data_IF_179532196963
#
_entry.id   IF_179532196963
#
_cell.length_a   1.000
_cell.length_b   1.000
_cell.length_c   1.000
_cell.angle_alpha   90.00
_cell.angle_beta   90.00
_cell.angle_gamma   90.00
#
_symmetry.space_group_name_H-M   'P 1'
#
loop_
_entity.id
_entity.type
_entity.pdbx_description
1 polymer ?
#
# COMPACT_ATOMS: atom_id res chain seq x y z
N UNK A 1 5.44 -19.30 -11.39
CA UNK A 1 5.71 -18.08 -11.51
C UNK A 1 6.41 -17.84 -9.58
N UNK A 2 7.25 -17.24 -9.04
CA UNK A 2 7.36 -17.33 -7.63
C UNK A 2 6.81 -15.94 -7.43
N UNK A 3 6.47 -15.16 -6.91
CA UNK A 3 5.79 -13.75 -6.01
C UNK A 3 6.24 -14.63 -4.58
N UNK A 4 7.01 -13.62 -3.82
CA UNK A 4 7.63 -13.63 -2.54
C UNK A 4 7.09 -12.45 -2.42
N UNK A 5 6.32 -11.99 -1.27
CA UNK A 5 5.39 -11.08 -1.00
C UNK A 5 6.29 -11.32 0.38
N UNK A 6 6.22 -9.73 1.05
CA UNK A 6 6.11 -9.57 2.43
C UNK A 6 7.32 -10.45 3.33
N UNK A 7 8.12 -10.56 2.53
CA UNK A 7 9.47 -11.40 3.33
C UNK A 7 10.14 -10.22 4.24
N UNK A 8 10.71 -10.95 5.41
CA UNK A 8 11.45 -9.77 6.35
C UNK A 8 12.44 -9.66 5.46
N UNK A 9 12.84 -7.82 5.70
CA UNK A 9 13.88 -7.24 4.56
C UNK A 9 15.60 -7.86 5.34
N UNK A 10 16.60 -7.79 4.72
CA UNK A 10 18.10 -8.48 5.29
C UNK A 10 18.31 -7.10 5.55
N UNK A 11 19.05 -6.90 6.48
CA UNK A 11 20.05 -5.72 7.26
C UNK A 11 20.65 -5.25 6.35
N UNK A 12 21.38 -6.11 5.22
CA UNK A 12 22.72 -5.28 4.31
C UNK A 12 21.21 -4.46 3.47
N UNK A 13 20.22 -4.82 2.79
CA UNK A 13 19.20 -3.65 2.36
C UNK A 13 18.73 -2.42 3.24
N UNK A 14 18.63 -2.41 4.70
CA UNK A 14 18.21 -1.53 5.44
C UNK A 14 19.53 -0.13 5.53
N UNK A 15 20.77 -1.19 5.68
CA UNK A 15 22.01 -0.15 6.08
C UNK A 15 22.70 0.80 4.96
N UNK A 16 22.09 -0.44 3.33
CA UNK A 16 22.26 0.26 2.44
C UNK A 16 21.81 1.92 1.77
N UNK A 17 20.30 1.37 2.18
CA UNK A 17 19.23 2.02 1.77
C UNK A 17 19.60 3.42 2.59
N UNK A 18 19.85 3.33 4.24
CA UNK A 18 20.60 4.80 4.72
C UNK A 18 21.29 5.44 4.17
N UNK A 19 22.42 5.00 3.01
CA UNK A 19 23.37 5.62 2.57
C UNK A 19 22.72 6.36 1.48
N UNK A 20 22.06 5.91 0.85
CA UNK A 20 21.28 6.67 -0.48
C UNK A 20 20.34 7.16 -0.82
N UNK A 21 18.82 6.78 0.58
CA UNK A 21 17.69 7.52 0.56
C UNK A 21 18.03 8.43 1.66
N UNK A 22 17.33 9.78 1.07
CA UNK A 22 17.16 10.83 1.85
C UNK A 22 16.59 10.59 3.02
N UNK A 23 17.16 11.06 4.66
CA UNK A 23 16.42 10.70 5.57
C UNK A 23 15.05 11.08 5.97
N UNK A 24 14.21 11.88 5.27
CA UNK A 24 13.10 12.33 5.53
C UNK A 24 12.28 11.32 4.58
N UNK A 25 12.98 10.18 3.94
CA UNK A 25 11.95 9.34 3.15
C UNK A 25 12.24 7.73 3.67
N UNK A 26 13.21 7.69 4.77
CA UNK A 26 13.75 6.46 5.77
C UNK A 26 12.43 6.08 6.53
N UNK A 27 12.30 4.63 6.64
CA UNK A 27 11.37 4.12 7.92
C UNK A 27 11.94 5.11 9.08
N UNK A 28 11.16 5.32 9.63
CA UNK A 28 11.34 5.88 10.96
C UNK A 28 12.46 7.33 11.07
N UNK A 29 12.46 8.11 9.57
CA UNK A 29 13.06 9.32 9.90
C UNK A 29 12.65 10.15 10.23
N UNK A 30 12.87 11.23 10.12
CA UNK A 30 12.08 12.86 10.13
C UNK A 30 10.62 13.09 9.55
N UNK A 31 9.60 13.19 10.65
CA UNK A 31 8.49 13.85 10.50
C UNK A 31 7.77 12.11 10.14
N UNK A 32 8.18 10.93 10.54
CA UNK A 32 7.67 9.49 10.40
C UNK A 32 6.79 9.38 11.98
N UNK A 33 5.91 9.44 11.85
CA UNK A 33 5.04 9.39 13.18
C UNK A 33 5.09 7.92 13.54
N UNK A 34 5.50 6.74 12.72
CA UNK A 34 6.16 5.39 13.14
C UNK A 34 6.88 5.63 14.62
N UNK A 35 7.44 6.56 14.50
CA UNK A 35 9.07 6.51 15.25
C UNK A 35 8.22 7.13 16.41
N UNK A 36 7.13 7.09 17.25
CA UNK A 36 7.05 7.75 18.15
C UNK A 36 6.39 6.09 19.15
N UNK A 37 6.18 5.55 18.50
CA UNK A 37 5.58 3.69 19.37
C UNK A 37 7.13 3.76 19.79
N UNK A 38 7.38 3.19 21.02
CA UNK A 38 7.70 1.91 21.16
C UNK A 38 8.25 1.07 20.14
N UNK A 39 9.10 0.66 20.20
CA UNK A 39 9.93 -0.60 19.37
C UNK A 39 8.89 -1.84 19.26
N UNK A 40 8.54 -2.27 20.55
CA UNK A 40 8.11 -3.32 20.74
C UNK A 40 6.76 -3.32 20.63
N UNK A 41 5.92 -2.03 20.10
CA UNK A 41 4.85 -2.05 19.71
C UNK A 41 4.45 -1.45 17.79
N UNK A 42 5.94 -1.31 17.21
CA UNK A 42 6.19 -0.90 15.89
C UNK A 42 5.60 -2.16 15.36
N UNK A 43 4.75 -1.93 13.85
CA UNK A 43 4.96 -2.88 13.23
C UNK A 43 5.98 -3.25 12.52
N UNK A 44 6.00 -4.53 11.92
CA UNK A 44 7.28 -4.69 11.20
C UNK A 44 6.56 -4.31 9.76
N UNK A 45 7.98 -3.36 9.10
CA UNK A 45 7.28 -2.04 8.49
C UNK A 45 8.30 -2.42 6.73
N UNK A 46 9.64 -2.76 7.10
CA UNK A 46 9.75 -2.99 5.71
C UNK A 46 10.70 -4.21 5.78
N UNK A 47 9.92 -4.39 4.25
CA UNK A 47 9.65 -5.96 3.84
C UNK A 47 10.34 -5.90 2.22
N UNK A 48 10.70 -7.20 2.07
CA UNK A 48 11.14 -7.50 0.25
C UNK A 48 10.44 -8.61 -0.09
N UNK A 49 10.42 -7.95 -1.32
CA UNK A 49 9.49 -8.58 -2.42
C UNK A 49 10.81 -9.41 -3.73
N UNK A 50 10.35 -10.22 -3.85
CA UNK A 50 10.88 -10.92 -5.13
C UNK A 50 9.62 -11.33 -6.15
N UNK A 51 9.83 -10.55 -7.31
CA UNK A 51 8.83 -10.79 -8.47
C UNK A 51 9.37 -11.68 -9.54
N UNK A 52 8.92 -12.66 -10.04
CA UNK A 52 8.88 -12.81 -11.23
C UNK A 52 7.87 -12.36 -12.31
N UNK A 53 8.77 -12.86 -13.76
CA UNK A 53 7.46 -12.31 -14.42
C UNK A 53 5.95 -12.61 -14.53
N UNK A 54 5.11 -11.69 -14.65
CA UNK A 54 3.30 -11.80 -14.45
C UNK A 54 3.38 -12.35 -13.27
N UNK A 55 3.98 -12.05 -12.05
CA UNK A 55 3.70 -11.72 -11.01
C UNK A 55 3.04 -9.97 -10.50
N UNK A 56 2.80 -10.10 -9.44
CA UNK A 56 2.80 -8.76 -8.44
C UNK A 56 1.60 -8.48 -7.85
N UNK A 57 1.26 -7.66 -7.21
CA UNK A 57 -0.19 -7.03 -6.09
C UNK A 57 -1.35 -6.79 -7.04
N UNK A 58 -2.18 -7.23 -6.61
CA UNK A 58 -3.46 -6.41 -7.30
C UNK A 58 -3.64 -5.22 -6.29
N UNK A 59 -5.12 -4.40 -7.05
CA UNK A 59 -5.75 -3.46 -6.68
C UNK A 59 -5.58 -3.23 -5.14
N UNK A 60 -5.15 -2.18 -4.80
CA UNK A 60 -5.03 -2.12 -2.99
C UNK A 60 -5.09 -0.91 -2.79
N UNK A 61 -5.15 -0.35 -1.23
CA UNK A 61 -4.26 0.90 -0.33
C UNK A 61 -3.50 0.43 0.33
N UNK A 62 -2.87 0.72 0.51
CA UNK A 62 -1.64 0.90 1.90
C UNK A 62 -2.62 1.27 3.12
N UNK A 63 -1.97 0.11 4.14
CA UNK A 63 -2.27 -0.12 5.30
C UNK A 63 -2.99 1.25 5.87
N UNK A 64 -4.11 1.12 6.69
CA UNK A 64 -4.57 2.80 7.32
C UNK A 64 -4.07 3.79 7.22
N UNK A 65 -4.25 3.69 5.86
CA UNK A 65 -3.72 5.64 5.04
C UNK A 65 -2.50 6.05 4.96
N UNK A 66 -1.97 4.86 5.39
CA UNK A 66 -0.31 5.46 5.32
C UNK A 66 0.17 5.47 3.69
N UNK A 67 1.52 6.39 3.54
CA UNK A 67 2.24 6.56 2.08
C UNK A 67 3.10 5.25 2.15
N UNK A 68 2.73 4.75 0.52
CA UNK A 68 3.79 3.59 0.74
C UNK A 68 5.10 4.46 0.00
N UNK A 69 6.57 3.72 0.07
CA UNK A 69 7.36 3.55 -0.30
C UNK A 69 8.09 2.18 -1.33
N UNK A 70 8.15 2.76 -2.56
CA UNK A 70 8.59 1.18 -3.11
C UNK A 70 9.94 1.10 -4.04
N UNK A 71 11.31 0.76 -3.77
CA UNK A 71 12.64 1.01 -4.41
C UNK A 71 12.92 -0.35 -4.87
N UNK A 72 13.24 0.01 -6.33
CA UNK A 72 13.08 -1.37 -7.30
C UNK A 72 14.57 -1.70 -7.03
N UNK A 73 15.17 -2.88 -6.34
CA UNK A 73 16.70 -2.88 -5.97
C UNK A 73 17.67 -3.60 -6.76
N UNK A 74 16.99 -4.44 -7.28
CA UNK A 74 17.52 -5.49 -8.20
C UNK A 74 16.77 -5.53 -9.55
N UNK A 75 17.15 -6.21 -11.01
CA UNK A 75 16.11 -6.66 -11.86
C UNK A 75 17.31 -7.29 -13.08
N UNK A 76 16.71 -7.93 -13.95
CA UNK A 76 16.96 -8.46 -14.94
C UNK A 76 17.24 -7.20 -15.77
N UNK A 77 18.43 -7.27 -17.38
CA UNK A 77 18.10 -6.17 -18.05
C UNK A 77 17.13 -5.90 -18.72
N UNK A 78 16.12 -6.60 -18.97
CA UNK A 78 15.18 -5.66 -19.58
C UNK A 78 13.71 -6.15 -18.74
N UNK A 79 14.25 -6.72 -17.50
CA UNK A 79 12.80 -6.27 -15.99
C UNK A 79 12.62 -5.17 -15.61
N UNK A 80 11.26 -4.95 -15.38
CA UNK A 80 10.69 -3.42 -14.63
C UNK A 80 9.62 -3.99 -14.24
N UNK A 81 8.89 -2.97 -13.40
CA UNK A 81 7.89 -3.32 -12.84
C UNK A 81 6.38 -2.33 -13.08
N UNK A 82 5.34 -2.48 -13.79
CA UNK A 82 4.47 -1.93 -14.39
C UNK A 82 3.56 -1.15 -12.98
N UNK A 83 3.22 -0.21 -12.44
CA UNK A 83 2.51 0.38 -11.81
C UNK A 83 1.44 1.48 -12.34
N UNK A 84 0.09 1.17 -11.88
CA UNK A 84 -1.09 1.44 -12.18
C UNK A 84 -1.42 2.15 -10.68
N UNK A 85 -1.62 3.62 -10.75
CA UNK A 85 -1.82 4.59 -9.73
C UNK A 85 -3.15 5.13 -10.00
N UNK A 86 -4.24 5.19 -9.17
CA UNK A 86 -5.69 5.70 -9.04
C UNK A 86 -5.78 6.70 -7.89
N UNK A 87 -5.91 7.97 -8.28
CA UNK A 87 -6.04 9.03 -6.77
C UNK A 87 -7.93 8.37 -6.33
N UNK A 88 -7.79 8.59 -5.21
CA UNK A 88 -8.89 8.48 -4.31
C UNK A 88 -10.16 9.10 -4.48
N UNK A 89 -10.11 10.13 -5.48
CA UNK A 89 -10.90 10.87 -5.42
C UNK A 89 -12.21 9.98 -6.95
N UNK A 90 -11.57 8.68 -8.11
CA UNK A 90 -11.87 8.49 -8.93
C UNK A 90 -12.14 6.50 -8.19
N UNK A 91 -12.37 7.00 -6.54
CA UNK A 91 -12.34 5.26 -5.90
C UNK A 91 -13.95 4.54 -6.09
N UNK A 92 -14.78 5.34 -6.49
CA UNK A 92 -16.40 5.39 -6.92
C UNK A 92 -16.05 4.72 -8.57
N UNK A 93 -15.61 5.14 -9.25
CA UNK A 93 -15.46 5.13 -10.72
C UNK A 93 -14.93 3.96 -10.68
N UNK A 94 -13.67 3.47 -10.14
CA UNK A 94 -12.88 2.31 -10.44
C UNK A 94 -13.80 0.90 -9.45
N UNK A 95 -14.52 1.20 -8.61
CA UNK A 95 -15.45 0.39 -7.93
C UNK A 95 -16.15 -0.08 -9.12
N UNK A 96 -16.53 0.78 -10.01
CA UNK A 96 -17.91 0.54 -11.20
C UNK A 96 -17.57 0.04 -12.49
N UNK A 97 -16.21 -0.66 -12.64
CA UNK A 97 -15.05 -1.08 -13.35
C UNK A 97 -14.61 -2.09 -13.40
N UNK A 98 -14.34 -2.49 -11.84
CA UNK A 98 -14.16 -3.40 -11.23
C UNK A 98 -14.61 -4.60 -10.85
N UNK A 99 -15.14 -5.90 -11.76
CA UNK A 99 -16.15 -6.61 -11.39
C UNK A 99 -15.61 -7.91 -10.90
N UNK A 100 -16.36 -8.28 -9.49
CA UNK A 100 -15.80 -10.11 -8.83
C UNK A 100 -15.64 -11.08 -10.50
N UNK A 101 -14.76 -11.67 -10.60
CA UNK A 101 -15.16 -12.86 -11.25
C UNK A 101 -16.20 -13.36 -10.92
N UNK A 102 -17.45 -14.18 -11.59
CA UNK A 102 -18.83 -14.80 -11.40
C UNK A 102 -18.11 -15.98 -11.24
N UNK A 103 -16.99 -16.60 -11.21
CA UNK A 103 -16.21 -18.15 -10.86
C UNK A 103 -15.99 -18.64 -9.41
N UNK A 104 -15.85 -17.45 -8.39
CA UNK A 104 -15.22 -17.81 -7.15
C UNK A 104 -16.46 -17.78 -6.46
N UNK A 105 -18.04 -17.41 -6.41
CA UNK A 105 -18.25 -17.46 -5.45
C UNK A 105 -19.92 -18.40 -5.66
N UNK A 106 -19.44 -19.48 -6.12
CA UNK A 106 -20.15 -20.70 -6.49
C UNK A 106 -20.62 -21.33 -5.03
N UNK A 107 -20.43 -20.79 -3.95
CA UNK A 107 -21.44 -21.53 -2.79
C UNK A 107 -21.94 -19.87 -1.98
N UNK A 108 -22.84 -19.31 -2.48
CA UNK A 108 -23.90 -18.24 -1.70
C UNK A 108 -24.89 -19.07 -1.46
N UNK A 109 -25.63 -19.50 -0.87
CA UNK A 109 -27.02 -19.68 -0.08
C UNK A 109 -28.06 -18.23 -0.67
N UNK A 110 -28.43 -18.89 -1.52
CA UNK A 110 -29.77 -17.59 -2.14
C UNK A 110 -30.81 -17.22 -1.09
N UNK A 111 -30.38 -17.47 0.37
CA UNK A 111 -31.36 -16.58 1.57
C UNK A 111 -30.80 -15.72 1.49
N UNK A 112 -29.72 -15.20 1.39
CA UNK A 112 -28.86 -13.73 2.21
C UNK A 112 -28.56 -12.47 0.97
N UNK A 113 -29.00 -11.54 1.08
CA UNK A 113 -28.53 -10.35 -0.11
C UNK A 113 -27.05 -10.64 -0.36
N UNK A 114 -26.57 -10.51 -1.58
CA UNK A 114 -25.00 -10.43 -2.05
C UNK A 114 -24.10 -9.87 -1.22
N UNK A 115 -23.42 -9.89 0.12
CA UNK A 115 -22.68 -9.40 0.63
C UNK A 115 -21.63 -8.97 0.55
N UNK A 116 -21.28 -9.20 -1.31
CA UNK A 116 -19.60 -8.66 -1.67
C UNK A 116 -20.57 -7.07 -2.53
N UNK A 117 -20.55 -5.82 -2.00
CA UNK A 117 -21.08 -5.04 -2.68
C UNK A 117 -19.22 -4.54 -3.98
N UNK A 118 -19.44 -3.74 -4.91
CA UNK A 118 -17.89 -3.70 -5.74
C UNK A 118 -17.21 -3.04 -5.02
N UNK A 119 -17.34 -2.54 -3.77
CA UNK A 119 -16.44 -1.64 -3.12
C UNK A 119 -16.17 -2.49 -2.08
N UNK A 120 -16.28 -3.92 -1.58
CA UNK A 120 -15.51 -5.00 -0.59
C UNK A 120 -15.06 -5.90 -1.65
N UNK A 121 -15.28 -6.07 -2.71
CA UNK A 121 -14.38 -6.94 -3.80
C UNK A 121 -12.92 -5.94 -4.10
N UNK A 122 -12.78 -5.07 -4.19
CA UNK A 122 -12.25 -4.34 -4.35
C UNK A 122 -11.31 -3.90 -3.03
N UNK A 123 -11.45 -3.90 -2.21
CA UNK A 123 -10.83 -3.82 -0.98
C UNK A 123 -10.39 -5.29 -0.31
N UNK A 124 -10.09 -6.79 -0.98
CA UNK A 124 -10.55 -7.75 -0.88
C UNK A 124 -9.08 -7.98 -1.28
N UNK A 125 -7.98 -7.08 -1.52
CA UNK A 125 -6.41 -7.47 -2.01
C UNK A 125 -6.86 -8.62 -3.23
N UNK A 126 -7.85 -9.14 -4.15
CA UNK A 126 -7.63 -10.04 -5.28
C UNK A 126 -8.39 -9.59 -6.65
N UNK A 127 -8.74 -8.33 -6.35
CA UNK A 127 -9.29 -7.14 -7.97
C UNK A 127 -7.93 -7.16 -9.13
N UNK A 128 -8.02 -7.77 -9.64
CA UNK A 128 -7.11 -7.03 -10.42
C UNK A 128 -7.47 -5.97 -11.93
N UNK A 129 -6.85 -5.07 -12.20
CA UNK A 129 -7.20 -3.99 -13.17
C UNK A 129 -6.36 -4.30 -14.43
N UNK A 130 -6.98 -4.42 -15.31
CA UNK A 130 -6.52 -4.85 -17.13
C UNK A 130 -6.30 -3.72 -17.38
N UNK A 131 -5.25 -3.35 -18.42
CA UNK A 131 -5.30 -1.98 -18.84
C UNK A 131 -6.22 -2.12 -19.99
N UNK A 132 -7.14 -2.96 -20.75
CA UNK A 132 -8.72 -2.86 -21.55
C UNK A 132 -9.66 -2.49 -20.86
N UNK A 133 -9.70 -2.15 -19.51
CA UNK A 133 -10.87 -1.74 -18.42
C UNK A 133 -10.24 -0.13 -18.39
N UNK A 134 -9.05 0.47 -18.58
CA UNK A 134 -8.59 1.43 -18.78
C UNK A 134 -8.81 2.30 -20.04
N UNK A 135 -9.36 1.86 -21.22
CA UNK A 135 -9.70 2.21 -22.61
C UNK A 135 -11.51 2.95 -22.42
N UNK A 136 -11.97 2.42 -21.79
CA UNK A 136 -13.41 3.16 -21.65
C UNK A 136 -13.85 3.65 -20.29
N UNK A 137 -12.39 3.75 -19.36
CA UNK A 137 -12.63 4.45 -18.23
C UNK A 137 -12.97 6.23 -18.03
N UNK A 138 -13.68 6.80 -17.58
CA UNK A 138 -14.12 8.08 -17.27
C UNK A 138 -13.22 8.86 -16.07
N UNK A 139 -11.84 7.85 -15.98
CA UNK A 139 -10.50 9.13 -14.89
C UNK A 139 -9.67 8.80 -15.27
N UNK A 140 -8.83 9.16 -14.69
CA UNK A 140 -6.94 9.18 -15.33
C UNK A 140 -6.79 8.01 -14.14
N UNK A 141 -5.50 7.52 -15.16
CA UNK A 141 -4.48 6.38 -14.15
C UNK A 141 -3.49 6.91 -15.12
N UNK A 142 -2.60 6.50 -13.65
CA UNK A 142 -1.30 7.21 -13.58
C UNK A 142 -0.75 5.80 -13.48
N UNK A 143 0.75 5.54 -14.97
CA UNK A 143 1.65 4.33 -14.83
C UNK A 143 2.66 4.69 -14.76
N UNK A 144 3.57 4.03 -14.31
CA UNK A 144 4.87 4.24 -13.89
C UNK A 144 5.25 2.77 -14.51
N UNK A 145 6.79 3.03 -15.15
CA UNK A 145 7.49 1.97 -15.45
C UNK A 145 9.14 1.72 -14.50
N UNK A 146 8.49 1.18 -13.27
CA UNK A 146 9.75 1.17 -12.59
C UNK A 146 10.51 0.47 -12.68
N UNK A 147 12.24 1.05 -12.63
CA UNK A 147 13.26 0.08 -12.93
C UNK A 147 14.35 -0.14 -11.64
N UNK A 148 15.52 -0.95 -11.79
CA UNK A 148 16.41 -0.83 -10.99
C UNK A 148 16.95 0.44 -10.48
N UNK A 149 17.18 1.31 -9.31
CA UNK A 149 17.33 2.27 -8.84
C UNK A 149 15.99 3.04 -8.77
N UNK A 150 14.86 3.33 -9.19
CA UNK A 150 13.76 3.99 -9.37
C UNK A 150 12.68 3.36 -7.79
N UNK A 151 12.87 4.79 -7.11
CA UNK A 151 12.32 4.75 -6.23
C UNK A 151 10.69 5.52 -6.50
N UNK A 152 9.48 4.34 -6.17
CA UNK A 152 7.71 5.13 -6.34
C UNK A 152 7.39 5.20 -4.99
N UNK A 153 6.87 6.57 -4.67
CA UNK A 153 5.99 6.63 -3.85
C UNK A 153 4.39 6.53 -4.33
N UNK A 154 3.73 6.32 -3.18
CA UNK A 154 2.31 5.90 -3.51
C UNK A 154 2.02 7.15 -2.46
N UNK A 155 1.08 8.21 -3.08
CA UNK A 155 0.21 8.71 -2.01
C UNK A 155 -1.02 7.96 -0.81
N UNK A 156 -1.34 8.61 -0.22
CA UNK A 156 -1.91 8.28 0.67
C UNK A 156 -3.54 7.91 0.30
N UNK A 157 -4.00 6.31 0.36
CA UNK A 157 -5.48 6.62 -0.24
C UNK A 157 -5.75 6.15 -1.94
N UNK A 158 -4.35 6.28 -2.60
CA UNK A 158 -4.27 6.36 -3.78
C UNK A 158 -4.37 4.54 -3.66
N UNK A 159 -5.53 3.89 -4.41
CA UNK A 159 -5.46 2.53 -4.85
C UNK A 159 -4.53 2.27 -6.21
N UNK A 160 -3.65 1.41 -6.29
CA UNK A 160 -2.74 0.84 -6.21
C UNK A 160 -2.46 -0.35 -7.00
N UNK A 161 -1.73 -0.89 -8.35
CA UNK A 161 -0.91 -2.12 -8.33
C UNK A 161 -0.16 -1.99 -9.32
N UNK A 162 0.78 -3.56 -9.21
CA UNK A 162 1.90 -3.56 -9.66
C UNK A 162 1.58 -5.06 -10.63
N UNK A 163 2.66 -5.00 -11.66
CA UNK A 163 2.64 -6.03 -12.41
C UNK A 163 4.34 -6.21 -12.72
N UNK A 164 5.09 -7.22 -12.22
CA UNK A 164 6.65 -7.44 -12.91
C UNK A 164 6.57 -8.37 -14.01
N UNK A 165 7.49 -7.29 -15.25
CA UNK A 165 8.04 -8.10 -16.23
C UNK A 165 9.55 -8.69 -16.35
N UNK A 166 9.72 -9.77 -16.17
CA UNK A 166 11.25 -10.48 -16.22
C UNK A 166 11.24 -10.62 -14.00
N UNK A 167 12.34 -10.72 -14.18
CA UNK A 167 13.00 -10.76 -12.60
C UNK A 167 13.18 -9.68 -11.77
N UNK A 168 12.70 -8.83 -10.82
CA UNK A 168 13.10 -8.25 -9.59
C UNK A 168 12.87 -8.55 -8.30
N UNK A 169 13.74 -7.85 -7.44
CA UNK A 169 13.93 -7.09 -6.44
C UNK A 169 13.38 -6.39 -5.77
N UNK A 170 12.55 -5.74 -4.69
CA UNK A 170 12.02 -4.79 -4.14
C UNK A 170 11.93 -4.65 -2.49
N UNK A 171 12.22 -3.56 -2.16
CA UNK A 171 11.74 -2.77 -0.64
C UNK A 171 11.13 -2.26 -0.87
N UNK A 172 10.63 -2.92 0.16
CA UNK A 172 8.99 -1.81 0.66
C UNK A 172 8.53 -1.26 2.00
N UNK A 173 8.34 0.00 2.14
CA UNK A 173 7.81 0.89 3.43
C UNK A 173 6.93 1.29 3.42
N UNK A 174 6.04 1.55 4.40
CA UNK A 174 5.15 2.56 4.58
C UNK A 174 5.87 3.89 5.54
N UNK A 175 5.05 4.97 5.53
CA UNK A 175 5.11 6.49 6.56
C UNK A 175 3.80 6.86 6.89
N UNK A 176 3.98 7.44 8.18
CA UNK A 176 2.73 7.99 8.97
C UNK A 176 2.78 9.24 9.23
N UNK A 177 2.63 10.35 8.26
CA UNK A 177 2.19 12.02 8.85
C UNK A 177 1.16 12.10 9.67
N UNK A 178 0.69 13.68 10.26
CA UNK A 178 -0.42 14.07 10.40
C UNK A 178 -1.34 13.50 9.87
N UNK A 179 -1.04 14.00 8.57
CA UNK A 179 -2.12 14.47 8.01
C UNK A 179 -2.66 12.69 7.17
N UNK A 180 -1.62 11.57 6.96
CA UNK A 180 -2.57 10.19 6.98
C UNK A 180 -3.49 9.74 7.98
N UNK A 181 -2.64 10.46 9.26
CA UNK A 181 -3.44 9.55 10.38
C UNK A 181 -5.33 10.19 10.58
N UNK A 182 -5.27 11.90 10.25
CA UNK A 182 -6.47 12.20 9.80
C UNK A 182 -7.48 11.33 8.44
N UNK A 183 -6.87 10.72 7.42
CA UNK A 183 -7.25 10.16 6.43
C UNK A 183 -7.66 8.68 6.89
N UNK A 184 -6.99 7.95 7.84
CA UNK A 184 -6.81 6.77 8.73
C UNK A 184 -8.19 6.88 9.16
N UNK A 185 -8.44 7.74 10.73
CA UNK A 185 -9.82 7.59 10.68
C UNK A 185 -10.92 8.58 9.78
N UNK A 186 -10.89 9.45 8.65
CA UNK A 186 -12.02 9.58 8.20
C UNK A 186 -12.30 8.80 7.38
N UNK A 187 -11.38 7.82 6.43
CA UNK A 187 -11.66 6.81 5.80
C UNK A 187 -11.69 5.97 5.35
N UNK A 188 -10.21 4.93 6.40
CA UNK A 188 -9.83 4.03 5.64
C UNK A 188 -10.31 3.12 7.35
N UNK A 189 -10.02 3.42 8.48
CA UNK A 189 -10.83 3.12 9.86
C UNK A 189 -12.17 2.52 9.46
N UNK A 190 -13.27 3.69 9.91
CA UNK A 190 -14.14 3.30 9.20
C UNK A 190 -14.91 2.09 7.92
N UNK A 191 -14.01 2.54 7.09
CA UNK A 191 -14.09 1.16 5.92
C UNK A 191 -14.04 -0.46 6.72
N UNK A 192 -12.88 0.03 7.22
CA UNK A 192 -12.23 -1.36 7.22
C UNK A 192 -12.90 -2.29 8.93
N UNK A 193 -13.93 -1.44 9.30
CA UNK A 193 -15.18 -1.74 10.30
C UNK A 193 -16.44 -2.56 9.44
N UNK A 194 -16.25 -1.78 7.87
CA UNK A 194 -17.73 -2.46 7.13
C UNK A 194 -17.22 -3.71 6.79
N UNK A 195 -15.89 -3.90 6.36
CA UNK A 195 -15.34 -5.12 6.21
C UNK A 195 -14.82 -6.37 7.08
N UNK A 196 -14.91 -5.82 8.62
CA UNK A 196 -14.30 -6.64 9.24
C UNK A 196 -12.73 -7.31 9.29
N UNK A 197 -12.05 -5.51 8.69
CA UNK A 197 -10.42 -5.70 8.42
C UNK A 197 -9.84 -5.27 10.08
N UNK A 198 -8.82 -5.85 10.04
CA UNK A 198 -8.05 -5.88 11.80
C UNK A 198 -7.40 -3.94 11.55
N UNK A 199 -7.25 -3.16 11.96
CA UNK A 199 -6.34 -2.07 12.27
C UNK A 199 -4.99 -2.92 12.77
N UNK A 200 -3.93 -2.71 11.87
CA UNK A 200 -2.31 -3.04 11.79
C UNK A 200 -1.41 -2.39 12.60
N UNK A 201 -1.98 -0.77 12.22
CA UNK A 201 -0.87 0.09 12.74
C UNK A 201 -1.82 0.80 13.60
N UNK A 202 -1.44 0.96 15.24
CA UNK A 202 -1.75 1.76 16.19
C UNK A 202 -2.09 3.16 16.58
N UNK A 203 -2.97 3.63 15.31
CA UNK A 203 -3.20 4.66 15.00
C UNK A 203 -3.50 5.60 16.15
N UNK A 204 -4.64 5.32 16.71
CA UNK A 204 -4.95 6.20 18.25
C UNK A 204 -3.78 6.53 19.64
N UNK A 205 -3.00 5.17 19.09
CA UNK A 205 -1.54 5.48 19.95
C UNK A 205 -0.76 5.86 19.64
N UNK A 206 -0.52 6.18 18.39
CA UNK A 206 0.29 7.01 17.50
C UNK A 206 -0.08 8.60 17.52
N UNK A 207 -1.15 8.92 17.75
CA UNK A 207 -2.03 9.93 17.77
C UNK A 207 -1.62 10.56 19.29
N UNK A 208 -1.99 9.74 20.49
CA UNK A 208 -1.74 10.32 21.89
C UNK A 208 -0.57 10.32 21.89
N UNK A 209 -0.12 9.88 21.85
CA UNK A 209 1.96 9.88 22.06
C UNK A 209 2.72 11.21 21.14
N UNK A 210 2.14 11.30 19.87
CA UNK A 210 2.50 12.39 19.50
C UNK A 210 2.44 13.72 19.50
N UNK A 211 0.74 13.58 20.17
CA UNK A 211 0.39 15.27 20.89
C UNK A 211 1.48 14.95 22.25
N UNK A 212 0.95 13.98 23.11
CA UNK A 212 1.87 13.98 24.62
C UNK A 212 3.43 14.54 24.10
N UNK A 213 4.05 14.33 23.21
CA UNK A 213 5.39 14.58 23.02
C UNK A 213 5.53 15.86 22.32
N UNK A 214 4.72 16.33 21.66
CA UNK A 214 4.57 17.86 20.97
C UNK A 214 4.17 18.62 22.12
N UNK A 215 2.97 18.40 22.83
CA UNK A 215 2.91 19.31 23.76
C UNK A 215 3.98 19.51 24.83
N UNK A 216 5.06 18.22 24.94
CA UNK A 216 5.75 18.88 26.02
C UNK A 216 6.97 19.60 25.32
N UNK A 217 7.65 19.65 24.31
CA UNK A 217 8.79 20.02 23.69
C UNK A 217 7.74 21.95 23.49
N UNK A 218 6.66 22.25 23.76
CA UNK A 218 5.92 23.65 24.26
C UNK A 218 5.86 24.28 25.07
N UNK A 219 6.49 23.20 26.10
CA UNK A 219 6.77 23.80 27.26
C UNK A 219 8.29 24.19 27.37
N UNK A 220 8.72 23.84 27.06
CA UNK A 220 10.42 23.99 27.09
C UNK A 220 10.99 25.24 26.20
#
# INVERSE_FOLDING_TARGET
RVYAKDITCPEQYKASMEKIVPDYLLPHGPDDLFSILPSRFRAENLMCYLGQDNTGTPIHRDLCGTMGHNLMTMGDENSFAEWIIIENQYRDNLAAILRPSQTDDAVADLSSPPRHTKSSFMESDRAWLHNSMLENAQFQAQVIVQRPGDLVIIPSRAYHQVRNVGVSVKIAWNRITAQTLQYAFEDQLPLYQTINRPEVYKCKAIVQLTIQEWNKGLKE
#
